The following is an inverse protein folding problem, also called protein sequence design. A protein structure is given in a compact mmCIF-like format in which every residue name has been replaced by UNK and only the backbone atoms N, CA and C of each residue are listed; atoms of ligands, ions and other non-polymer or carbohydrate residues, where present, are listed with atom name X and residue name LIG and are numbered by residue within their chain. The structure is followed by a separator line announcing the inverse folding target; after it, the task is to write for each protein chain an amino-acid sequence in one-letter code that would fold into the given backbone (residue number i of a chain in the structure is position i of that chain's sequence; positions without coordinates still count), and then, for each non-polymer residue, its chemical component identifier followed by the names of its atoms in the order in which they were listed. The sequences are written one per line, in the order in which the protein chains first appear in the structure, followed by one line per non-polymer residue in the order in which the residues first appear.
data_IF_048665652246
#
_entry.id   IF_048665652246
#
_cell.length_a   1.000
_cell.length_b   1.000
_cell.length_c   1.000
_cell.angle_alpha   90.00
_cell.angle_beta   90.00
_cell.angle_gamma   90.00
#
_symmetry.space_group_name_H-M   'P 1'
#
loop_
_entity.id
_entity.type
_entity.pdbx_description
1 polymer ?
#
# COMPACT_ATOMS: atom_id res chain seq x y z
N UNK A 1 7.43 -6.67 27.15
CA UNK A 1 6.70 -7.29 26.17
C UNK A 1 6.59 -6.59 24.78
N UNK A 2 6.83 -7.42 23.76
CA UNK A 2 7.29 -6.97 22.18
C UNK A 2 5.43 -6.51 21.70
N UNK A 3 5.64 -5.39 20.59
CA UNK A 3 4.52 -5.26 20.18
C UNK A 3 4.63 -5.22 18.37
N UNK A 4 3.75 -5.66 18.11
CA UNK A 4 4.13 -5.68 16.47
C UNK A 4 3.77 -4.14 16.04
N UNK A 5 4.43 -4.79 15.00
CA UNK A 5 4.64 -3.61 13.77
C UNK A 5 3.07 -3.47 13.09
N UNK A 6 2.34 -4.47 12.88
CA UNK A 6 0.92 -3.98 12.57
C UNK A 6 0.17 -3.85 13.98
N UNK A 7 0.31 -3.41 14.39
CA UNK A 7 -0.33 -2.61 15.47
C UNK A 7 -0.56 -1.16 15.34
N UNK A 8 0.59 -0.77 14.79
CA UNK A 8 0.64 0.39 14.52
C UNK A 8 0.54 0.86 12.91
N UNK A 9 1.22 0.04 12.24
CA UNK A 9 1.07 0.28 10.68
C UNK A 9 -0.13 -0.44 9.85
N UNK A 10 -1.08 -0.91 10.61
CA UNK A 10 -2.12 -1.25 10.04
C UNK A 10 -3.65 -0.43 9.82
N UNK A 11 -4.73 -1.08 9.01
CA UNK A 11 -5.94 0.18 9.37
C UNK A 11 -6.51 0.20 10.92
N UNK A 12 -6.27 -0.52 11.37
CA UNK A 12 -6.53 -0.96 12.70
C UNK A 12 -6.29 -0.19 14.12
N UNK A 13 -4.53 0.14 13.29
CA UNK A 13 -3.15 1.10 13.96
C UNK A 13 -3.92 2.57 14.20
N UNK A 14 -4.43 2.82 12.62
CA UNK A 14 -4.93 4.47 12.81
C UNK A 14 -6.11 4.72 14.05
N UNK A 15 -6.72 3.66 14.08
CA UNK A 15 -7.76 3.65 15.25
C UNK A 15 -6.76 3.78 17.12
N UNK A 16 -5.77 2.64 16.82
CA UNK A 16 -5.47 2.29 18.55
C UNK A 16 -4.77 3.73 18.53
N UNK A 17 -4.14 4.58 17.59
CA UNK A 17 -3.13 5.92 17.56
C UNK A 17 -4.42 7.07 17.71
N UNK A 18 -5.25 6.93 17.18
CA UNK A 18 -6.42 7.91 17.72
C UNK A 18 -6.65 7.92 19.29
N UNK A 19 -7.51 6.52 19.63
CA UNK A 19 -7.60 6.52 20.55
C UNK A 19 -6.79 6.74 22.00
N UNK A 20 -4.94 6.29 21.89
CA UNK A 20 -4.40 6.91 22.40
C UNK A 20 -4.00 8.33 22.76
N UNK A 21 -3.92 9.05 21.36
CA UNK A 21 -4.20 10.65 21.15
C UNK A 21 -5.30 11.10 22.47
N UNK A 22 -6.49 10.80 22.04
CA UNK A 22 -7.48 11.17 22.56
C UNK A 22 -8.00 11.50 23.86
N UNK A 23 -7.11 9.98 24.38
CA UNK A 23 -6.87 9.54 26.00
C UNK A 23 -6.19 10.51 26.52
N UNK A 24 -4.86 10.73 25.89
CA UNK A 24 -3.84 11.81 26.47
C UNK A 24 -3.99 13.03 26.23
N UNK A 25 -5.08 13.42 25.51
CA UNK A 25 -5.39 15.06 25.51
C UNK A 25 -6.77 15.19 25.11
N UNK A 26 -7.38 15.45 25.94
CA UNK A 26 -8.82 14.96 26.12
C UNK A 26 -9.54 16.29 25.30
N UNK A 27 -8.75 17.69 25.85
CA UNK A 27 -8.96 19.23 25.17
C UNK A 27 -9.03 19.44 24.21
N UNK A 28 -7.91 18.60 23.29
CA UNK A 28 -8.30 18.61 21.42
C UNK A 28 -9.07 18.02 21.13
N UNK A 29 -9.87 17.16 21.75
CA UNK A 29 -10.89 15.51 20.80
C UNK A 29 -11.89 16.81 19.99
N UNK A 30 -11.92 16.52 18.88
CA UNK A 30 -13.37 17.08 18.49
C UNK A 30 -14.50 15.81 18.26
N UNK A 31 -15.61 15.98 19.23
CA UNK A 31 -16.60 15.55 19.58
C UNK A 31 -17.28 14.87 18.72
N UNK A 32 -17.27 15.55 17.61
CA UNK A 32 -18.56 15.28 16.75
C UNK A 32 -17.73 13.95 15.98
N UNK A 33 -16.21 14.12 15.40
CA UNK A 33 -15.47 13.31 15.04
C UNK A 33 -15.31 12.09 16.02
N UNK A 34 -15.04 12.43 17.47
CA UNK A 34 -14.70 11.06 18.29
C UNK A 34 -16.35 10.28 18.61
N UNK A 35 -17.45 11.05 18.36
CA UNK A 35 -18.70 10.01 18.20
C UNK A 35 -18.21 9.23 17.04
N UNK A 36 -18.32 9.90 16.04
CA UNK A 36 -18.28 8.64 14.38
C UNK A 36 -17.19 8.12 14.70
N UNK A 37 -16.32 8.04 15.56
CA UNK A 37 -15.23 6.99 15.70
C UNK A 37 -15.80 5.86 16.76
N UNK A 38 -16.21 6.00 18.13
CA UNK A 38 -16.76 5.52 18.91
C UNK A 38 -17.89 4.38 18.53
N UNK A 39 -18.79 5.31 17.81
CA UNK A 39 -19.98 4.41 17.07
C UNK A 39 -21.20 4.96 18.44
N UNK A 40 -22.14 4.39 18.54
CA UNK A 40 -23.19 4.65 19.15
C UNK A 40 -22.98 4.28 20.82
N UNK A 41 -23.50 5.49 21.62
CA UNK A 41 -23.18 4.85 23.30
C UNK A 41 -23.94 3.82 23.69
N UNK A 42 -24.56 3.34 22.96
CA UNK A 42 -25.69 1.92 23.26
C UNK A 42 -25.02 0.87 21.79
N UNK A 43 -24.58 -0.22 22.40
CA UNK A 43 -24.34 -0.84 21.28
C UNK A 43 -22.37 -1.61 21.62
N UNK A 44 -21.84 -2.35 21.14
CA UNK A 44 -21.12 -2.87 20.89
C UNK A 44 -20.18 -1.60 19.99
N UNK A 45 -19.09 -1.55 20.98
CA UNK A 45 -18.21 -0.39 20.62
C UNK A 45 -17.34 -0.58 18.94
N UNK A 46 -17.97 -0.19 17.78
CA UNK A 46 -17.45 -0.30 16.72
C UNK A 46 -16.40 0.94 16.37
N UNK A 47 -15.18 0.73 16.24
CA UNK A 47 -14.06 1.71 16.18
C UNK A 47 -14.21 1.98 14.51
N UNK A 48 -14.77 2.58 14.37
CA UNK A 48 -14.11 3.25 12.56
C UNK A 48 -12.98 4.26 12.19
N UNK A 49 -11.58 3.11 11.63
CA UNK A 49 -11.10 4.62 11.68
C UNK A 49 -10.78 4.76 10.14
N UNK A 50 -11.99 4.84 8.95
CA UNK A 50 -12.20 5.80 8.21
C UNK A 50 -12.78 6.69 8.57
N UNK A 51 -13.79 6.81 9.55
CA UNK A 51 -13.72 8.33 9.76
C UNK A 51 -12.90 9.30 10.39
N UNK A 52 -11.71 8.53 11.48
CA UNK A 52 -10.42 9.41 11.80
C UNK A 52 -9.66 9.64 10.08
N UNK A 53 -9.24 8.84 9.21
CA UNK A 53 -8.62 8.60 7.70
C UNK A 53 -9.73 10.48 7.17
N UNK A 54 -10.74 10.19 7.27
CA UNK A 54 -12.17 11.45 6.60
C UNK A 54 -11.76 12.73 7.01
N UNK A 55 -11.66 12.49 8.61
CA UNK A 55 -11.86 13.95 9.33
C UNK A 55 -9.63 14.45 8.83
N UNK A 56 -8.92 13.34 8.87
CA UNK A 56 -7.72 13.95 8.86
C UNK A 56 -7.46 14.75 6.81
N UNK A 57 -7.84 13.70 6.39
CA UNK A 57 -7.83 14.54 4.78
C UNK A 57 -9.10 15.56 4.68
N UNK A 58 -10.07 15.57 5.64
CA UNK A 58 -10.48 16.84 5.24
C UNK A 58 -10.35 18.28 6.21
N UNK A 59 -9.34 18.07 7.08
CA UNK A 59 -8.74 18.82 7.59
C UNK A 59 -9.39 19.57 8.85
N UNK A 60 -10.98 18.63 9.67
CA UNK A 60 -11.99 19.35 10.62
C UNK A 60 -11.18 18.57 11.37
N UNK A 61 -9.83 17.94 11.97
CA UNK A 61 -9.18 17.47 13.28
C UNK A 61 -8.23 17.16 13.06
N UNK A 62 -7.68 18.20 13.94
CA UNK A 62 -5.77 17.95 14.03
C UNK A 62 -5.43 16.80 14.95
N UNK A 63 -6.41 16.20 15.52
CA UNK A 63 -5.89 15.01 16.52
C UNK A 63 -5.88 13.85 15.44
N UNK A 64 -6.95 14.06 14.40
CA UNK A 64 -7.27 12.87 13.42
C UNK A 64 -5.60 13.19 12.50
N UNK A 65 -5.20 14.58 12.30
CA UNK A 65 -4.25 14.28 11.14
C UNK A 65 -2.81 13.97 12.25
N UNK A 66 -2.70 14.15 13.20
CA UNK A 66 -2.08 13.78 14.31
C UNK A 66 -1.53 12.50 14.23
N UNK A 67 -3.44 11.40 14.13
CA UNK A 67 -2.89 10.57 14.28
C UNK A 67 -2.41 9.31 12.76
N UNK A 68 -2.54 9.65 11.65
CA UNK A 68 -2.29 9.37 10.58
C UNK A 68 -1.42 9.97 9.99
N UNK A 69 -0.22 10.92 10.51
CA UNK A 69 0.78 11.19 10.52
C UNK A 69 1.75 10.16 11.35
N UNK A 70 1.13 10.12 12.53
CA UNK A 70 1.70 9.11 12.70
C UNK A 70 2.25 7.38 13.07
N UNK A 71 0.88 7.39 12.17
CA UNK A 71 0.54 5.86 10.95
C UNK A 71 1.54 6.02 10.04
N UNK A 72 1.87 7.13 9.46
CA UNK A 72 2.58 7.09 7.77
C UNK A 72 3.62 7.05 8.21
N UNK A 73 4.13 7.71 9.15
CA UNK A 73 5.61 7.61 9.57
C UNK A 73 6.38 6.26 9.58
N UNK A 74 5.04 5.52 10.85
CA UNK A 74 5.96 4.33 11.07
C UNK A 74 5.67 3.29 9.71
N UNK A 75 4.73 3.54 9.37
CA UNK A 75 4.39 2.73 7.59
C UNK A 75 6.32 2.91 6.75
N UNK A 76 6.21 4.25 6.79
CA UNK A 76 7.34 4.78 5.61
C UNK A 76 8.53 4.08 6.90
N UNK A 77 9.02 4.14 7.82
CA UNK A 77 10.01 3.18 8.75
C UNK A 77 10.26 1.73 8.48
N UNK A 78 8.98 1.30 8.51
CA UNK A 78 9.01 -0.13 8.09
C UNK A 78 9.26 -0.11 6.84
N UNK A 79 8.51 0.11 5.99
CA UNK A 79 8.87 0.09 4.40
C UNK A 79 10.67 0.74 4.35
N UNK A 80 11.04 0.90 5.24
CA UNK A 80 12.24 1.14 4.48
C UNK A 80 13.47 0.26 5.00
N UNK A 81 12.85 -0.28 6.10
CA UNK A 81 13.64 -1.29 6.80
C UNK A 81 13.47 -2.80 5.83
N UNK A 82 12.37 -2.95 5.13
CA UNK A 82 11.91 -4.10 4.03
C UNK A 82 13.20 -3.85 3.07
N UNK A 83 12.60 -2.90 2.03
CA UNK A 83 13.60 -1.92 1.38
C UNK A 83 15.44 -2.20 1.62
N UNK A 84 15.83 -2.30 2.80
CA UNK A 84 17.17 -2.43 3.45
C UNK A 84 17.42 -3.89 3.17
N UNK A 85 16.14 -4.61 3.95
CA UNK A 85 16.49 -6.12 3.76
C UNK A 85 16.34 -6.81 1.94
N UNK A 86 15.52 -6.21 1.18
CA UNK A 86 15.57 -6.86 -0.15
C UNK A 86 16.21 -6.05 -1.04
N UNK A 87 16.27 -5.02 -0.91
CA UNK A 87 17.03 -4.01 -1.80
C UNK A 87 16.47 -4.38 -3.77
N UNK A 88 15.08 -3.79 -3.60
CA UNK A 88 14.41 -4.07 -4.60
C UNK A 88 14.35 -2.68 -5.54
N UNK A 89 15.89 -2.69 -6.55
CA UNK A 89 15.83 -1.29 -7.50
C UNK A 89 14.79 -1.38 -8.21
N UNK A 90 14.01 -2.56 -8.71
CA UNK A 90 13.08 -2.64 -9.81
C UNK A 90 11.63 -2.01 -8.97
N UNK A 91 11.91 -1.91 -7.71
CA UNK A 91 10.36 -1.59 -7.06
C UNK A 91 9.69 -2.20 -5.80
N UNK A 92 9.40 -1.00 -5.23
CA UNK A 92 8.75 -1.64 -3.80
C UNK A 92 7.43 -1.23 -4.43
N UNK A 93 6.39 -2.28 -4.53
CA UNK A 93 5.02 -2.32 -4.28
C UNK A 93 4.56 -2.14 -2.91
N UNK A 94 3.51 -1.36 -2.33
CA UNK A 94 2.49 -1.25 -1.07
C UNK A 94 1.40 -1.54 -1.90
N UNK A 95 0.73 -3.02 -1.73
CA UNK A 95 -0.68 -3.12 -1.60
C UNK A 95 -1.47 -3.07 -0.10
N UNK A 96 -2.64 -3.10 -0.35
CA UNK A 96 -3.84 -3.11 0.87
C UNK A 96 -4.31 -2.21 0.49
N UNK A 97 -5.80 -2.14 1.22
CA UNK A 97 -7.04 -1.00 1.25
C UNK A 97 -6.95 0.14 1.71
N UNK A 98 -5.90 0.18 3.19
CA UNK A 98 -5.70 1.59 3.60
C UNK A 98 -4.90 2.23 2.74
N UNK A 99 -3.75 1.44 1.96
CA UNK A 99 -2.78 2.28 1.05
C UNK A 99 -3.63 2.84 0.29
N UNK A 100 -4.41 2.24 -0.68
CA UNK A 100 -5.17 2.67 -1.73
C UNK A 100 -5.80 3.93 -1.42
N UNK A 101 -6.36 3.42 -0.77
CA UNK A 101 -7.25 4.96 -0.02
C UNK A 101 -6.46 6.22 0.36
N UNK A 102 -5.41 6.11 0.74
CA UNK A 102 -4.64 6.83 1.39
C UNK A 102 -3.44 7.45 0.51
N UNK A 103 -3.33 7.16 -0.60
CA UNK A 103 -2.16 7.33 -1.53
C UNK A 103 -1.86 8.68 -2.12
N UNK A 104 -2.87 9.55 -1.78
CA UNK A 104 -2.72 11.14 -1.61
C UNK A 104 -1.30 11.83 -0.33
N UNK A 105 -2.37 11.20 0.42
CA UNK A 105 -1.44 11.51 1.73
C UNK A 105 -0.17 10.81 2.12
N UNK A 106 -0.08 9.59 1.66
CA UNK A 106 1.49 9.29 1.80
C UNK A 106 1.97 9.65 0.72
N UNK A 107 1.93 10.06 -0.22
CA UNK A 107 2.52 10.96 -1.33
C UNK A 107 2.75 12.26 -1.06
N UNK A 108 2.69 12.96 -0.16
CA UNK A 108 2.30 14.33 0.26
C UNK A 108 1.56 15.64 -0.41
N UNK A 109 0.40 14.69 -1.41
CA UNK A 109 -0.57 15.63 -2.40
C UNK A 109 -1.32 16.26 -1.28
N UNK A 110 -1.68 15.85 -0.23
CA UNK A 110 -2.59 16.30 0.71
C UNK A 110 -2.01 16.87 1.66
N UNK A 111 -0.96 17.30 1.64
CA UNK A 111 0.02 18.27 2.81
C UNK A 111 1.09 18.97 2.54
N UNK A 112 1.40 19.14 1.77
CA UNK A 112 2.67 19.45 0.61
C UNK A 112 3.79 18.93 1.03
N UNK A 113 3.86 17.63 1.83
CA UNK A 113 4.89 16.86 2.78
C UNK A 113 4.66 15.54 2.80
N UNK A 114 5.59 14.62 2.81
CA UNK A 114 5.26 12.97 3.03
C UNK A 114 5.71 12.45 3.76
N UNK A 115 4.97 12.10 5.26
CA UNK A 115 6.14 12.08 6.37
C UNK A 115 5.94 10.28 5.81
N UNK A 116 5.82 9.72 5.63
CA UNK A 116 5.72 8.15 4.84
C UNK A 116 7.62 8.40 4.10
N UNK A 117 7.06 9.14 3.21
CA UNK A 117 8.88 8.94 2.55
C UNK A 117 9.81 9.33 3.20
N UNK A 118 9.43 10.46 4.27
CA UNK A 118 10.34 11.07 5.11
C UNK A 118 11.26 10.08 5.53
N UNK A 119 10.31 9.12 6.58
CA UNK A 119 10.36 8.09 7.46
C UNK A 119 10.97 6.85 6.71
N UNK A 120 10.48 6.63 5.80
CA UNK A 120 11.40 6.03 4.66
C UNK A 120 12.62 5.88 4.65
N UNK A 121 13.20 7.35 3.86
CA UNK A 121 14.63 7.48 4.04
C UNK A 121 15.33 7.90 4.42
N UNK A 122 14.84 7.97 6.16
CA UNK A 122 15.43 8.53 7.72
C UNK A 122 15.83 6.86 7.93
N UNK A 123 17.29 6.42 7.55
CA UNK A 123 18.15 5.54 7.49
C UNK A 123 19.85 5.92 7.94
N UNK A 124 19.94 6.96 7.85
CA UNK A 124 21.23 7.54 8.22
C UNK A 124 22.16 7.21 6.93
N UNK A 125 23.43 6.89 7.30
CA UNK A 125 24.39 6.29 6.34
C UNK A 125 23.89 5.75 5.15
N UNK A 126 22.91 4.91 4.95
CA UNK A 126 22.14 3.54 4.32
C UNK A 126 20.81 4.46 3.06
N UNK A 127 20.83 5.63 3.72
CA UNK A 127 19.51 6.41 2.83
C UNK A 127 19.71 6.65 1.40
N UNK A 128 20.99 6.66 1.28
CA UNK A 128 21.20 6.96 -0.46
C UNK A 128 20.72 5.45 -1.56
N UNK A 129 21.02 4.60 -0.45
CA UNK A 129 20.74 3.53 -1.38
C UNK A 129 19.08 3.44 -1.55
N UNK A 130 18.24 3.70 -0.39
CA UNK A 130 17.14 3.96 -0.83
C UNK A 130 16.17 4.78 -1.46
N UNK A 131 16.95 5.97 -2.18
CA UNK A 131 16.75 6.92 -2.87
C UNK A 131 16.43 6.48 -4.07
N UNK A 132 17.66 4.87 -4.20
CA UNK A 132 17.40 4.28 -5.92
C UNK A 132 16.41 3.66 -5.94
N UNK A 133 15.49 3.23 -4.90
CA UNK A 133 14.21 2.38 -4.34
C UNK A 133 13.27 3.03 -4.85
N UNK A 134 12.75 2.73 -6.14
CA UNK A 134 11.10 3.21 -6.20
C UNK A 134 10.30 3.10 -5.76
N UNK A 135 9.06 3.57 -5.31
CA UNK A 135 7.79 2.88 -4.33
C UNK A 135 6.94 3.28 -4.81
N UNK A 136 5.62 2.51 -5.10
CA UNK A 136 4.87 2.34 -5.71
C UNK A 136 3.59 1.54 -5.04
N UNK A 137 2.33 2.73 -5.45
CA UNK A 137 0.88 2.45 -4.59
C UNK A 137 0.07 1.52 -5.53
N UNK A 138 -0.24 0.09 -5.61
CA UNK A 138 -1.14 -0.57 -5.88
C UNK A 138 -2.50 0.03 -5.84
N UNK A 139 -3.46 0.23 -6.65
CA UNK A 139 -5.03 1.12 -6.47
C UNK A 139 -6.04 -0.21 -6.87
N UNK A 140 -5.22 -1.10 -7.36
CA UNK A 140 -6.30 -2.48 -7.66
C UNK A 140 -6.45 -3.19 -6.62
N UNK A 141 -8.12 -3.40 -6.35
CA UNK A 141 -8.37 -3.86 -5.18
C UNK A 141 -8.61 -5.69 -5.54
N UNK A 142 -8.66 -6.11 -6.45
CA UNK A 142 -8.93 -7.09 -7.01
C UNK A 142 -7.37 -8.04 -7.13
N UNK A 143 -6.35 -7.78 -6.25
CA UNK A 143 -4.85 -8.39 -7.02
C UNK A 143 -4.43 -9.55 -6.81
N UNK A 144 -5.66 -10.01 -5.24
CA UNK A 144 -4.81 -10.91 -4.76
C UNK A 144 -5.82 -12.62 -5.39
N UNK A 145 -7.17 -12.03 -6.10
CA UNK A 145 -7.71 -12.58 -7.04
C UNK A 145 -7.19 -12.92 -8.36
N UNK A 146 -6.85 -11.78 -8.99
CA UNK A 146 -5.49 -12.31 -9.94
C UNK A 146 -4.48 -13.10 -9.90
N UNK A 147 -3.72 -12.58 -9.06
CA UNK A 147 -2.83 -13.86 -8.24
C UNK A 147 -3.04 -14.98 -8.27
N UNK A 148 -4.25 -15.43 -7.78
CA UNK A 148 -4.56 -16.67 -7.40
C UNK A 148 -5.34 -17.26 -8.61
N UNK A 149 -6.07 -16.57 -9.92
CA UNK A 149 -6.44 -17.15 -11.25
C UNK A 149 -5.32 -17.47 -11.94
N UNK A 150 -3.87 -16.47 -12.18
CA UNK A 150 -2.89 -16.93 -12.79
C UNK A 150 -2.06 -18.03 -12.09
N UNK A 151 -2.02 -18.28 -11.28
CA UNK A 151 -1.44 -19.46 -10.51
C UNK A 151 -2.03 -20.71 -10.64
N UNK A 152 -3.27 -20.50 -10.82
CA UNK A 152 -4.38 -21.34 -10.98
C UNK A 152 -3.98 -21.51 -12.22
N UNK A 153 -3.89 -20.58 -13.19
CA UNK A 153 -3.99 -21.05 -14.88
C UNK A 153 -2.28 -21.69 -14.80
N UNK A 154 -1.71 -21.25 -14.45
CA UNK A 154 0.17 -22.02 -14.46
C UNK A 154 -0.32 -23.43 -14.34
N UNK A 155 -0.60 -23.65 -12.98
CA UNK A 155 -0.98 -24.66 -12.88
C UNK A 155 -1.37 -25.85 -13.59
N UNK A 156 -2.51 -25.64 -14.57
CA UNK A 156 -3.43 -26.04 -15.18
C UNK A 156 -2.21 -26.32 -16.71
N UNK A 157 -1.83 -25.74 -16.91
CA UNK A 157 -1.39 -25.44 -17.79
C UNK A 157 0.08 -26.32 -17.87
N UNK A 158 0.45 -26.60 -16.86
CA UNK A 158 2.18 -27.48 -16.40
C UNK A 158 1.14 -28.93 -16.18
N UNK A 159 0.10 -29.31 -15.96
CA UNK A 159 -0.50 -30.25 -15.80
C UNK A 159 -1.22 -31.04 -17.53
N UNK A 160 -1.95 -29.90 -17.95
CA UNK A 160 -1.84 -30.53 -19.52
C UNK A 160 -0.71 -30.82 -20.27
N UNK A 161 0.82 -29.66 -20.07
CA UNK A 161 1.59 -30.19 -20.78
C UNK A 161 2.11 -31.87 -20.46
N UNK A 162 1.84 -32.12 -19.06
CA UNK A 162 2.77 -33.02 -18.27
C UNK A 162 1.59 -34.35 -19.19
N UNK A 163 -0.09 -34.15 -19.39
CA UNK A 163 -0.47 -35.09 -19.82
C UNK A 163 -0.67 -35.30 -20.86
N UNK A 164 -0.06 -33.98 -22.08
CA UNK A 164 -0.09 -33.83 -23.72
C UNK A 164 1.36 -35.14 -23.55
N UNK A 165 2.16 -35.20 -23.05
CA UNK A 165 3.46 -35.73 -23.13
C UNK A 165 3.20 -37.21 -22.84
N UNK A 166 2.52 -37.66 -21.92
CA UNK A 166 1.55 -39.25 -21.72
C UNK A 166 0.37 -39.21 -23.04
N UNK A 167 -0.02 -38.27 -23.75
CA UNK A 167 -1.31 -38.75 -24.95
C UNK A 167 -1.49 -38.04 -26.18
N UNK A 168 0.17 -37.86 -26.36
CA UNK A 168 0.28 -36.79 -27.83
C UNK A 168 -0.27 -36.86 -28.82
N UNK A 169 -1.39 -37.73 -29.05
CA UNK A 169 -2.39 -38.22 -29.74
C UNK A 169 -3.70 -37.18 -30.22
N UNK A 170 -3.87 -36.61 -28.92
CA UNK A 170 -5.41 -35.53 -29.32
C UNK A 170 -5.65 -34.54 -27.86
N UNK A 171 -5.18 -33.37 -28.54
CA UNK A 171 -5.56 -32.06 -27.59
C UNK A 171 -5.57 -30.97 -28.68
N UNK A 172 -6.74 -30.13 -28.07
CA UNK A 172 -6.88 -28.72 -29.12
C UNK A 172 -6.41 -27.62 -27.74
N UNK A 173 -5.71 -26.58 -28.35
CA UNK A 173 -5.06 -25.02 -27.73
C UNK A 173 -5.94 -24.76 -26.56
N UNK A 174 -5.09 -24.14 -25.90
CA UNK A 174 -5.45 -23.88 -24.65
C UNK A 174 -6.05 -22.62 -24.54
N UNK A 175 -6.69 -21.87 -23.89
CA UNK A 175 -7.91 -20.25 -23.86
C UNK A 175 -6.68 -19.35 -23.67
N UNK A 176 -6.56 -18.26 -24.40
CA UNK A 176 -5.66 -16.85 -24.12
C UNK A 176 -6.71 -15.91 -23.46
N UNK A 177 -6.00 -15.95 -22.08
CA UNK A 177 -6.10 -15.24 -20.93
C UNK A 177 -5.54 -14.04 -20.71
N UNK A 178 -5.96 -12.60 -21.24
CA UNK A 178 -5.22 -11.54 -21.35
C UNK A 178 -5.29 -10.61 -20.09
N UNK A 179 -4.35 -10.76 -19.29
CA UNK A 179 -4.55 -9.85 -17.72
C UNK A 179 -4.24 -8.48 -18.22
N UNK A 180 -5.23 -7.28 -18.06
CA UNK A 180 -4.91 -6.28 -18.04
C UNK A 180 -4.01 -5.36 -16.91
N UNK A 181 -3.21 -4.57 -17.11
CA UNK A 181 -2.41 -4.06 -15.92
C UNK A 181 -3.17 -3.43 -15.27
N UNK A 182 -2.63 -3.19 -13.83
CA UNK A 182 -3.67 -2.42 -12.87
C UNK A 182 -2.83 -1.03 -13.02
N UNK A 183 -3.56 0.31 -12.79
CA UNK A 183 -2.60 1.68 -12.38
C UNK A 183 -2.26 1.82 -11.44
N UNK A 184 -1.16 1.63 -11.19
CA UNK A 184 0.41 2.06 -10.36
C UNK A 184 0.19 3.54 -9.74
N UNK A 185 0.49 4.50 -9.05
CA UNK A 185 0.64 5.44 -8.98
C UNK A 185 2.12 5.61 -8.03
N UNK A 186 3.33 6.03 -8.87
CA UNK A 186 5.10 6.18 -8.51
C UNK A 186 4.87 7.17 -7.20
N UNK A 187 5.50 6.89 -6.40
CA UNK A 187 6.10 7.78 -5.27
C UNK A 187 6.95 8.14 -5.48
N UNK A 188 7.43 9.08 -5.95
CA UNK A 188 9.16 9.42 -6.34
C UNK A 188 9.82 10.13 -4.90
N UNK A 189 10.48 9.22 -4.48
CA UNK A 189 11.48 10.16 -3.89
C UNK A 189 12.64 11.29 -4.75
N UNK A 190 11.41 12.64 -4.96
CA UNK A 190 12.13 13.61 -5.75
C UNK A 190 11.03 14.24 -6.69
N UNK A 191 10.00 14.89 -6.31
CA UNK A 191 9.27 16.23 -6.67
C UNK A 191 8.15 16.02 -8.04
N UNK A 192 8.63 14.77 -8.52
CA UNK A 192 7.39 14.73 -9.50
C UNK A 192 7.14 12.88 -9.82
N UNK A 193 5.45 13.20 -9.80
CA UNK A 193 5.06 12.29 -10.57
C UNK A 193 4.60 12.35 -11.49
N UNK A 194 4.79 10.56 -12.29
CA UNK A 194 4.76 10.46 -13.91
C UNK A 194 2.98 8.97 -13.32
N UNK A 195 2.42 9.08 -14.03
CA UNK A 195 1.05 8.26 -13.97
C UNK A 195 2.09 6.80 -14.77
N UNK A 196 2.43 5.78 -14.69
CA UNK A 196 2.63 4.88 -15.61
C UNK A 196 1.63 3.91 -15.95
N UNK A 197 0.55 4.60 -16.83
CA UNK A 197 -0.05 3.29 -17.34
C UNK A 197 0.86 3.39 -18.92
N UNK A 198 1.11 1.71 -18.77
CA UNK A 198 1.66 0.64 -20.03
C UNK A 198 3.07 0.72 -18.73
N UNK A 199 2.96 -0.60 -18.89
CA UNK A 199 4.46 -1.94 -19.04
C UNK A 199 4.19 -2.46 -20.09
N UNK A 200 4.49 -1.64 -21.54
CA UNK A 200 4.41 -2.30 -23.11
C UNK A 200 5.42 -1.79 -24.02
N UNK A 201 6.25 -1.22 -23.59
CA UNK A 201 7.42 -0.77 -24.52
C UNK A 201 8.57 -0.90 -23.76
N UNK A 202 9.18 -2.09 -23.03
CA UNK A 202 10.60 -2.81 -22.88
C UNK A 202 10.79 -3.50 -23.46
N UNK A 203 10.71 -4.13 -24.63
CA UNK A 203 11.26 -5.60 -24.97
C UNK A 203 11.53 -5.07 -26.48
N UNK A 204 11.36 -4.05 -27.16
CA UNK A 204 11.83 -3.12 -27.91
C UNK A 204 13.14 -2.79 -28.41
N UNK A 205 14.43 -3.48 -27.88
CA UNK A 205 15.67 -2.62 -28.14
C UNK A 205 16.65 -3.21 -28.47
N UNK A 206 16.99 -4.63 -28.61
CA UNK A 206 18.01 -5.43 -28.50
C UNK A 206 17.83 -6.76 -29.76
N UNK A 207 17.04 -6.18 -30.76
CA UNK A 207 17.61 -6.73 -31.71
C UNK A 207 17.69 -5.69 -32.73
N UNK A 208 18.48 -5.88 -34.28
CA UNK A 208 18.84 -5.38 -35.01
C UNK A 208 20.04 -3.99 -34.28
N UNK A 209 20.93 -4.46 -34.01
CA UNK A 209 22.33 -4.38 -35.26
C UNK A 209 23.50 -5.43 -34.87
#
# INVERSE_FOLDING_TARGET
ARVSVERVAAGRGIANIYEFLAWKYPEKVNKAVHRSFIGPIEGPRTFDPAAITKAATSGICQLSKQAVDIWAGAYGSEAGVVALTYMPFGGLYLTGGVTSKMKDWLSGKTTGHSTFLEAFLDKGRVTPMLMRVPVYVVTGEDMGERGAMLKATRIYLEQTKNRRMSQASKCKAAPEFIVKPNPISVIAPGGGQTELTEIQEAEDLQAED
#
